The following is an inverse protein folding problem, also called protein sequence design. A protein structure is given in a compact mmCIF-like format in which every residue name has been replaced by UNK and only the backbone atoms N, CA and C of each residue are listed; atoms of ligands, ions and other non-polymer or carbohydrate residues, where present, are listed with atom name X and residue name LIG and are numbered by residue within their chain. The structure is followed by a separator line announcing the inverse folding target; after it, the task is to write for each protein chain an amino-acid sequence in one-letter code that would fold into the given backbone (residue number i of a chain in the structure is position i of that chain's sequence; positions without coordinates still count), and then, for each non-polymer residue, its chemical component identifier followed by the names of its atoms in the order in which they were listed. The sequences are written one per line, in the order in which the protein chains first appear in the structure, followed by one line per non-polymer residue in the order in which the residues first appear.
data_IF_942952238013
#
_entry.id   IF_942952238013
#
_cell.length_a   1.000
_cell.length_b   1.000
_cell.length_c   1.000
_cell.angle_alpha   90.00
_cell.angle_beta   90.00
_cell.angle_gamma   90.00
#
_symmetry.space_group_name_H-M   'P 1'
#
loop_
_entity.id
_entity.type
_entity.pdbx_description
1 polymer ?
#
# COMPACT_ATOMS: atom_id res chain seq x y z
N UNK A 1 -15.79 -3.23 7.84
CA UNK A 1 -15.60 -3.74 7.02
C UNK A 1 -15.52 -5.24 6.86
N UNK A 2 -16.64 -6.00 6.55
CA UNK A 2 -17.22 -7.40 6.84
C UNK A 2 -16.36 -8.30 5.66
N UNK A 3 -14.91 -8.85 5.95
CA UNK A 3 -14.73 -9.83 4.80
C UNK A 3 -12.81 -9.83 5.28
N UNK A 4 -12.05 -8.83 5.69
CA UNK A 4 -10.53 -8.78 5.72
C UNK A 4 -10.57 -9.24 6.89
N UNK A 5 -9.42 -10.66 7.56
CA UNK A 5 -8.96 -10.76 8.90
C UNK A 5 -8.30 -9.47 8.94
N UNK A 6 -7.77 -9.61 10.52
CA UNK A 6 -7.69 -8.29 11.20
C UNK A 6 -6.24 -8.59 10.98
N UNK A 7 -5.23 -9.63 10.72
CA UNK A 7 -3.99 -9.63 9.97
C UNK A 7 -3.82 -10.54 9.01
N UNK A 8 -3.22 -10.38 8.31
CA UNK A 8 -2.92 -11.21 6.92
C UNK A 8 -2.03 -12.53 7.13
N UNK A 9 -2.17 -13.67 6.90
CA UNK A 9 -1.17 -14.85 7.33
C UNK A 9 -0.33 -14.99 6.08
N UNK A 10 1.20 -15.12 6.97
CA UNK A 10 2.25 -15.04 6.35
C UNK A 10 2.61 -15.57 4.84
N UNK A 11 1.78 -16.44 4.69
CA UNK A 11 1.92 -17.09 3.16
C UNK A 11 1.13 -16.44 2.21
N UNK A 12 0.13 -15.38 2.52
CA UNK A 12 -0.89 -14.36 1.62
C UNK A 12 0.05 -13.41 1.60
N UNK A 13 1.33 -12.75 2.16
CA UNK A 13 2.24 -11.63 2.37
C UNK A 13 3.27 -12.24 1.90
N UNK A 14 3.59 -13.76 1.80
CA UNK A 14 4.76 -14.39 0.79
C UNK A 14 4.37 -13.82 -0.64
N UNK A 15 3.04 -14.23 -0.73
CA UNK A 15 2.24 -14.25 -2.62
C UNK A 15 2.60 -12.67 -2.66
N UNK A 16 2.55 -11.65 -2.48
CA UNK A 16 2.83 -10.73 -2.53
C UNK A 16 4.14 -10.21 -2.02
N UNK A 17 5.31 -10.27 -1.77
CA UNK A 17 5.88 -10.05 -1.62
C UNK A 17 6.89 -10.72 -2.96
N UNK A 18 6.38 -11.77 -3.59
CA UNK A 18 7.42 -12.45 -4.86
C UNK A 18 6.24 -11.93 -6.42
N UNK A 19 5.27 -10.85 -6.20
CA UNK A 19 4.37 -9.92 -7.19
C UNK A 19 5.51 -8.38 -7.43
N UNK A 20 6.37 -8.74 -8.69
CA UNK A 20 7.16 -7.61 -9.20
C UNK A 20 6.78 -6.44 -8.81
N UNK A 21 5.27 -6.07 -9.15
CA UNK A 21 4.50 -4.78 -8.95
C UNK A 21 2.97 -5.54 -7.90
N UNK A 22 2.74 -4.58 -7.22
CA UNK A 22 1.59 -4.14 -5.97
C UNK A 22 1.17 -3.03 -6.46
N UNK A 23 -0.36 -3.35 -6.44
CA UNK A 23 -1.59 -2.70 -6.87
C UNK A 23 -2.44 -2.45 -5.52
N UNK A 24 -2.33 -1.28 -4.57
CA UNK A 24 -3.04 -1.33 -3.47
C UNK A 24 -4.82 -0.03 -3.54
N UNK A 25 -5.50 -0.44 -3.23
CA UNK A 25 -6.82 0.80 -3.58
C UNK A 25 -7.28 0.76 -1.91
N UNK A 26 -8.33 1.34 -1.89
CA UNK A 26 -8.89 2.35 -0.70
C UNK A 26 -10.12 1.27 -0.29
N UNK A 27 -10.83 0.37 -1.53
CA UNK A 27 -11.63 -0.26 -0.92
C UNK A 27 -11.18 -1.77 0.18
N UNK A 28 -10.12 -1.68 0.60
CA UNK A 28 -9.64 -2.49 1.80
C UNK A 28 -9.10 -1.53 2.60
N UNK A 29 -9.52 -2.21 3.85
CA UNK A 29 -9.16 -1.32 5.03
C UNK A 29 -7.34 -0.92 5.53
N UNK A 30 -7.05 0.37 6.01
CA UNK A 30 -5.55 0.59 5.60
C UNK A 30 -4.88 -0.19 6.40
N UNK A 31 -5.45 -1.15 7.70
CA UNK A 31 -4.55 -1.98 8.39
C UNK A 31 -3.84 -2.93 7.27
N UNK A 32 -4.94 -3.55 6.34
CA UNK A 32 -4.46 -4.65 5.51
C UNK A 32 -3.26 -3.76 4.12
N UNK A 33 -3.60 -2.57 3.96
CA UNK A 33 -2.83 -2.17 3.01
C UNK A 33 -1.04 -1.72 3.73
N UNK A 34 -1.56 -1.30 5.39
CA UNK A 34 -0.08 -0.93 5.81
C UNK A 34 0.87 -2.83 5.50
N UNK A 35 -0.36 -3.97 5.91
CA UNK A 35 0.49 -5.15 6.07
C UNK A 35 1.29 -5.80 4.69
N UNK A 36 0.67 -4.99 3.80
CA UNK A 36 0.81 -5.47 2.33
C UNK A 36 1.85 -4.30 1.75
N UNK A 37 2.19 -3.24 2.10
CA UNK A 37 2.79 -2.36 1.82
C UNK A 37 4.25 -2.62 2.60
N UNK A 38 4.22 -3.11 3.76
CA UNK A 38 5.48 -4.15 4.73
C UNK A 38 6.00 -4.82 3.73
N UNK A 39 5.52 -6.31 3.54
CA UNK A 39 5.83 -6.92 3.38
C UNK A 39 6.31 -6.91 1.70
N UNK A 40 6.01 -6.28 0.56
CA UNK A 40 6.33 -5.71 0.08
C UNK A 40 7.92 -4.78 -0.18
N UNK A 41 7.72 -3.85 1.02
CA UNK A 41 9.11 -3.32 0.95
C UNK A 41 10.53 -4.37 1.53
N UNK A 42 10.13 -5.02 2.30
CA UNK A 42 11.06 -6.41 2.38
C UNK A 42 11.55 -7.14 1.36
N UNK A 43 10.72 -7.07 0.04
CA UNK A 43 11.38 -7.59 -1.39
C UNK A 43 11.53 -6.68 -1.93
N UNK A 44 12.10 -5.35 -1.55
CA UNK A 44 12.25 -4.36 -2.71
C UNK A 44 11.69 -4.05 -3.93
N UNK A 45 10.53 -4.90 -3.97
CA UNK A 45 9.23 -4.99 -4.56
C UNK A 45 8.48 -3.43 -5.05
N UNK A 46 8.33 -2.56 -6.54
CA UNK A 46 7.75 -1.65 -6.34
C UNK A 46 5.82 -1.35 -5.99
N UNK A 47 5.53 -0.54 -5.35
CA UNK A 47 4.29 -0.57 -4.74
C UNK A 47 3.55 0.84 -6.16
N UNK A 48 2.60 0.56 -6.14
CA UNK A 48 2.13 1.58 -7.22
C UNK A 48 0.72 1.63 -5.75
N UNK A 49 0.27 3.11 -5.69
CA UNK A 49 -0.99 2.90 -5.13
C UNK A 49 -1.73 4.06 -5.93
N UNK A 50 -3.49 3.76 -6.06
CA UNK A 50 -4.30 4.13 -6.90
C UNK A 50 -4.61 5.14 -5.54
N UNK A 51 -4.70 6.15 -5.33
CA UNK A 51 -5.64 7.04 -4.50
C UNK A 51 -6.19 8.57 -5.28
N UNK A 52 -7.74 8.68 -4.95
CA UNK A 52 -8.10 9.78 -5.81
C UNK A 52 -8.29 10.76 -4.69
N UNK A 53 -7.61 10.32 -3.76
CA UNK A 53 -7.45 11.51 -2.32
C UNK A 53 -6.52 11.53 -1.20
N UNK A 54 -6.91 11.51 0.11
CA UNK A 54 -5.74 12.21 0.80
C UNK A 54 -5.26 10.80 1.34
N UNK A 55 -3.92 11.05 1.34
CA UNK A 55 -3.05 9.52 1.46
C UNK A 55 -2.54 9.81 2.60
N UNK A 56 -2.66 8.81 3.62
CA UNK A 56 -2.11 8.50 5.20
C UNK A 56 -0.66 8.22 4.54
N UNK A 57 0.02 9.28 5.75
CA UNK A 57 1.79 9.97 5.73
C UNK A 57 1.71 7.79 6.30
N UNK A 58 1.72 7.24 7.00
CA UNK A 58 1.92 5.73 7.14
C UNK A 58 2.56 5.21 6.42
N UNK A 59 1.06 5.43 4.96
CA UNK A 59 1.41 4.17 3.81
C UNK A 59 2.85 5.13 2.86
N UNK A 60 2.72 6.48 3.02
CA UNK A 60 3.52 7.08 2.20
C UNK A 60 4.84 7.00 2.34
N UNK A 61 5.42 6.46 3.74
CA UNK A 61 6.41 6.02 4.13
C UNK A 61 7.26 4.79 3.22
N UNK A 62 6.63 4.18 2.38
CA UNK A 62 6.82 2.77 1.79
C UNK A 62 7.32 2.90 0.45
N UNK A 63 8.21 4.28 0.12
CA UNK A 63 8.41 4.22 -1.04
C UNK A 63 8.07 3.75 -2.73
N UNK A 64 6.71 4.47 -2.05
CA UNK A 64 5.91 4.17 -3.15
C UNK A 64 6.51 4.94 -4.48
N UNK A 65 6.42 4.33 -5.75
CA UNK A 65 7.16 4.34 -7.01
C UNK A 65 5.99 5.31 -7.73
N UNK A 66 4.38 4.92 -7.72
CA UNK A 66 3.72 6.25 -8.59
C UNK A 66 2.64 6.05 -7.89
N UNK A 67 1.99 7.27 -7.53
CA UNK A 67 0.68 7.95 -7.39
C UNK A 67 0.21 7.98 -8.38
N UNK A 68 -0.99 7.46 -8.80
CA UNK A 68 -1.96 8.10 -9.94
C UNK A 68 -2.69 8.44 -8.97
N UNK A 69 -2.27 9.97 -9.02
CA UNK A 69 -3.83 10.52 -8.46
C UNK A 69 -4.17 11.99 -9.27
N UNK A 70 -5.21 11.86 -10.48
CA UNK A 70 -5.62 12.80 -10.90
C UNK A 70 -5.79 14.33 -10.40
N UNK A 71 -5.60 14.27 -8.67
CA UNK A 71 -5.60 15.69 -8.52
C UNK A 71 -5.05 15.79 -6.93
N UNK A 72 -3.38 15.46 -6.97
CA UNK A 72 -2.72 15.90 -5.47
C UNK A 72 -2.11 17.25 -5.40
N UNK A 73 -2.50 18.10 -4.23
CA UNK A 73 -1.15 18.93 -3.98
C UNK A 73 -0.57 17.85 -2.78
N UNK A 74 0.59 17.63 -3.34
CA UNK A 74 1.60 17.24 -2.30
C UNK A 74 1.83 18.02 -1.20
N UNK A 75 1.56 18.27 0.06
CA UNK A 75 1.74 19.07 1.28
C UNK A 75 2.71 18.09 2.01
N UNK A 76 3.86 18.19 1.18
CA UNK A 76 5.12 17.79 2.10
C UNK A 76 5.31 18.52 3.69
N UNK A 77 5.05 18.20 4.94
CA UNK A 77 5.23 19.34 5.60
C UNK A 77 6.54 18.54 6.26
N UNK A 78 8.06 19.78 6.11
CA UNK A 78 8.90 19.20 6.36
C UNK A 78 8.98 19.50 8.26
#
# INVERSE_FOLDING_TARGET
MRGWPEKMIDDELEIVSNAGVVQLQREISDSINIQVAKAVKRAADPIILTWEEWIPQSILSYWIQWTSCNRMKLSYIG
#
